data_IF_066769496977
#
_entry.id   IF_066769496977
#
_cell.length_a   1.000
_cell.length_b   1.000
_cell.length_c   1.000
_cell.angle_alpha   90.00
_cell.angle_beta   90.00
_cell.angle_gamma   90.00
#
_symmetry.space_group_name_H-M   'P 1'
#
loop_
_entity.id
_entity.type
_entity.pdbx_description
1 polymer ?
#
# COMPACT_ATOMS: atom_id res chain seq x y z
N UNK A 1 -9.60 -9.31 -3.50
CA UNK A 1 -10.62 -9.70 -2.94
C UNK A 1 -11.07 -9.34 -1.52
N UNK A 2 -11.78 -8.85 -0.63
CA UNK A 2 -11.72 -8.41 0.72
C UNK A 2 -12.27 -9.34 1.85
N UNK A 3 -11.68 -9.14 2.52
CA UNK A 3 -11.41 -10.13 3.89
C UNK A 3 -12.27 -9.26 5.21
N UNK A 4 -12.97 -10.02 5.73
CA UNK A 4 -13.58 -9.67 7.05
C UNK A 4 -13.02 -10.42 8.41
N UNK A 5 -12.23 -9.34 9.32
CA UNK A 5 -12.34 -10.41 10.63
C UNK A 5 -12.27 -9.87 11.91
N UNK A 6 -12.39 -10.16 12.94
CA UNK A 6 -13.15 -9.91 13.96
C UNK A 6 -12.13 -9.60 15.17
N UNK A 7 -11.30 -8.79 15.75
CA UNK A 7 -10.18 -8.55 16.55
C UNK A 7 -10.12 -7.46 17.54
N UNK A 8 -10.25 -8.68 18.49
CA UNK A 8 -10.68 -7.78 20.31
C UNK A 8 -12.01 -6.73 20.28
N UNK A 9 -13.08 -7.68 19.52
CA UNK A 9 -14.55 -6.99 19.43
C UNK A 9 -14.89 -6.07 18.00
N UNK A 10 -13.67 -6.09 17.42
CA UNK A 10 -13.60 -4.81 15.97
C UNK A 10 -13.75 -5.82 15.16
N UNK A 11 -14.88 -5.39 14.21
CA UNK A 11 -14.93 -5.58 12.83
C UNK A 11 -14.11 -5.16 12.05
N UNK A 12 -13.26 -5.42 11.24
CA UNK A 12 -12.13 -4.66 10.43
C UNK A 12 -12.05 -5.28 9.06
N UNK A 13 -12.28 -4.85 7.79
CA UNK A 13 -12.25 -4.81 6.37
C UNK A 13 -11.30 -4.85 5.61
N UNK A 14 -9.91 -5.90 5.59
CA UNK A 14 -8.87 -5.67 4.53
C UNK A 14 -9.59 -5.95 3.08
N UNK A 15 -8.79 -5.28 1.90
CA UNK A 15 -9.07 -5.18 0.76
C UNK A 15 -7.40 -4.62 0.04
N UNK A 16 -7.11 -4.88 -1.09
CA UNK A 16 -6.00 -5.19 -1.85
C UNK A 16 -5.22 -3.32 -2.36
N UNK A 17 -6.85 -2.84 -1.86
CA UNK A 17 -6.55 -1.13 -1.93
C UNK A 17 -6.98 -0.42 -0.90
N UNK A 18 -7.31 -1.16 0.11
CA UNK A 18 -6.91 -0.34 0.97
C UNK A 18 -6.15 0.63 2.03
N UNK A 19 -6.20 1.98 1.71
CA UNK A 19 -5.32 3.08 1.66
C UNK A 19 -5.26 3.50 3.87
N UNK A 20 -5.85 2.78 4.13
CA UNK A 20 -5.74 3.64 5.10
C UNK A 20 -5.61 2.64 6.83
N UNK A 21 -4.38 1.56 6.26
CA UNK A 21 -4.25 0.02 7.04
C UNK A 21 -3.10 0.42 7.89
N UNK A 22 -2.84 1.40 8.83
CA UNK A 22 -2.20 0.86 10.54
C UNK A 22 -3.01 0.10 11.23
N UNK A 23 -2.78 -0.79 10.53
CA UNK A 23 -3.57 -2.46 11.39
C UNK A 23 -2.35 -2.61 12.45
N UNK A 24 -2.37 -2.93 14.20
CA UNK A 24 -1.46 -3.52 14.92
C UNK A 24 -0.94 -4.97 14.40
N UNK A 25 0.24 -5.58 14.85
CA UNK A 25 0.80 -6.43 14.47
C UNK A 25 -0.53 -8.25 14.28
N UNK A 26 -1.35 -7.63 15.77
CA UNK A 26 -2.19 -8.72 16.03
C UNK A 26 -3.15 -8.83 14.87
N UNK A 27 -3.86 -7.32 14.42
CA UNK A 27 -4.81 -7.43 13.59
C UNK A 27 -4.64 -7.63 12.10
N UNK A 28 -3.15 -7.19 11.76
CA UNK A 28 -2.14 -7.75 10.23
C UNK A 28 -2.76 -9.72 10.24
N UNK A 29 -1.57 -10.39 11.30
CA UNK A 29 -1.84 -12.15 11.64
C UNK A 29 -3.38 -12.13 11.45
N UNK A 30 -4.31 -11.87 12.16
CA UNK A 30 -5.75 -12.29 11.74
C UNK A 30 -6.12 -12.07 10.32
N UNK A 31 -5.84 -10.48 9.88
CA UNK A 31 -5.62 -10.04 8.49
C UNK A 31 -5.58 -11.62 7.25
N UNK A 32 -3.98 -11.80 7.69
CA UNK A 32 -3.29 -12.98 6.87
C UNK A 32 -4.06 -14.37 7.05
N UNK A 33 -4.40 -14.62 8.81
CA UNK A 33 -4.95 -16.24 8.34
C UNK A 33 -6.06 -16.03 7.85
N UNK A 34 -7.04 -14.99 7.58
CA UNK A 34 -8.12 -15.01 6.90
C UNK A 34 -7.64 -15.27 5.15
N UNK A 35 -7.05 -14.47 5.14
CA UNK A 35 -6.82 -14.47 3.34
C UNK A 35 -5.87 -15.92 3.10
N UNK A 36 -5.21 -16.84 3.80
CA UNK A 36 -4.79 -17.73 3.24
C UNK A 36 -5.80 -19.03 3.87
N UNK A 37 -6.53 -18.67 5.08
CA UNK A 37 -8.03 -19.58 4.69
C UNK A 37 -9.00 -19.79 4.04
N UNK A 38 -9.14 -18.68 3.53
CA UNK A 38 -10.20 -18.42 1.86
C UNK A 38 -9.36 -18.87 0.57
N UNK A 39 -7.79 -18.24 0.68
CA UNK A 39 -7.18 -18.60 -0.58
C UNK A 39 -6.53 -19.99 -0.56
N UNK A 40 -6.44 -20.90 0.54
CA UNK A 40 -5.46 -22.02 0.50
C UNK A 40 -6.11 -22.65 1.80
N UNK A 41 -7.42 -23.01 2.08
CA UNK A 41 -8.10 -23.97 2.86
C UNK A 41 -7.61 -25.32 3.15
N UNK A 42 -6.59 -25.70 2.21
CA UNK A 42 -6.25 -27.22 3.19
C UNK A 42 -4.92 -26.91 3.43
N UNK A 43 -4.61 -25.69 2.98
CA UNK A 43 -2.50 -25.11 3.69
C UNK A 43 -3.12 -24.34 5.29
N UNK A 44 -4.29 -23.44 5.01
CA UNK A 44 -4.44 -23.28 6.49
C UNK A 44 -4.61 -24.44 7.30
N UNK A 45 -6.00 -25.27 7.12
CA UNK A 45 -6.22 -26.41 7.99
C UNK A 45 -4.83 -26.97 8.28
N UNK A 46 -3.97 -27.27 7.21
CA UNK A 46 -2.68 -28.27 7.89
C UNK A 46 -1.32 -27.60 8.86
N UNK A 47 -1.49 -26.10 8.18
CA UNK A 47 -1.12 -25.25 8.79
C UNK A 47 -1.25 -24.40 9.78
N UNK A 48 -2.52 -24.34 10.26
CA UNK A 48 -2.58 -22.75 10.94
C UNK A 48 -2.43 -22.88 12.64
N UNK A 49 -1.74 -23.78 13.35
CA UNK A 49 -0.45 -23.72 14.38
C UNK A 49 0.42 -23.22 14.12
N UNK A 50 1.40 -22.85 12.94
CA UNK A 50 2.40 -22.63 12.74
C UNK A 50 2.20 -20.98 11.77
N UNK A 51 2.31 -19.71 13.24
CA UNK A 51 1.65 -18.34 12.88
C UNK A 51 2.57 -17.84 12.12
N UNK A 52 3.88 -18.07 12.09
CA UNK A 52 5.17 -17.79 10.89
C UNK A 52 4.60 -17.72 9.35
N UNK A 53 4.40 -19.38 9.30
CA UNK A 53 3.91 -20.04 7.94
C UNK A 53 3.01 -18.95 7.76
N UNK A 54 1.83 -19.14 8.19
CA UNK A 54 0.62 -18.38 7.91
C UNK A 54 0.90 -17.42 7.71
N UNK A 55 1.50 -16.48 8.29
CA UNK A 55 1.52 -15.04 8.25
C UNK A 55 2.33 -14.47 6.73
N UNK A 56 3.68 -15.09 6.43
CA UNK A 56 4.19 -15.32 5.27
C UNK A 56 3.36 -15.28 4.29
N UNK A 57 2.77 -16.90 4.11
CA UNK A 57 2.02 -17.17 2.88
C UNK A 57 0.85 -16.10 2.79
N UNK A 58 0.09 -15.53 3.67
CA UNK A 58 -0.82 -14.77 3.79
C UNK A 58 -0.31 -12.91 3.36
N UNK A 59 0.82 -12.55 3.85
CA UNK A 59 1.36 -11.39 3.17
C UNK A 59 1.78 -11.27 1.94
N UNK A 60 1.82 -12.89 1.03
CA UNK A 60 2.23 -12.79 0.16
C UNK A 60 1.28 -12.98 -1.09
N UNK A 61 0.32 -13.41 -0.60
CA UNK A 61 -1.72 -13.95 -1.28
C UNK A 61 -1.59 -11.89 -1.19
N UNK A 62 -1.62 -11.34 -0.07
CA UNK A 62 -2.13 -10.00 -0.04
C UNK A 62 -1.69 -8.94 -1.20
N UNK A 63 0.14 -9.34 -1.44
CA UNK A 63 0.92 -8.63 -2.09
C UNK A 63 0.23 -8.86 -3.63
N UNK A 64 0.41 -10.27 -3.72
CA UNK A 64 -0.09 -10.46 -5.21
C UNK A 64 -1.29 -10.13 -5.63
N UNK A 65 -2.95 -9.95 -4.75
CA UNK A 65 -3.91 -9.30 -4.95
C UNK A 65 -3.51 -7.71 -4.63
N UNK A 66 -2.82 -7.24 -4.32
CA UNK A 66 -3.14 -5.51 -4.66
C UNK A 66 -2.23 -5.46 -6.05
N UNK A 67 -1.06 -6.01 -6.40
CA UNK A 67 -0.26 -6.11 -7.50
C UNK A 67 -1.43 -6.22 -8.36
N UNK A 68 -2.21 -7.21 -8.75
CA UNK A 68 -3.72 -7.46 -9.32
C UNK A 68 -4.42 -6.45 -9.67
N UNK A 69 -4.72 -6.00 -8.53
CA UNK A 69 -5.67 -4.56 -8.06
C UNK A 69 -5.12 -3.27 -8.67
N UNK A 70 -3.92 -3.12 -8.57
CA UNK A 70 -3.35 -2.10 -9.04
C UNK A 70 -2.98 -2.65 -10.47
N UNK A 71 -2.98 -3.46 -11.09
CA UNK A 71 -2.65 -3.77 -12.46
C UNK A 71 -3.69 -3.14 -13.32
N UNK A 72 -5.01 -3.83 -12.52
CA UNK A 72 -6.43 -3.27 -13.15
C UNK A 72 -6.69 -1.68 -13.01
N UNK A 73 -5.83 -1.16 -12.17
CA UNK A 73 -6.42 0.75 -12.49
C UNK A 73 -5.57 0.89 -13.30
N UNK A 74 -4.25 0.69 -14.14
CA UNK A 74 -3.80 1.12 -14.88
C UNK A 74 -4.47 1.54 -16.24
N UNK A 75 -4.52 2.10 -17.03
CA UNK A 75 -5.02 2.38 -18.00
C UNK A 75 -4.23 1.32 -19.14
N UNK A 76 -4.58 -0.05 -18.76
CA UNK A 76 -3.80 -0.94 -19.86
C UNK A 76 -4.37 -0.57 -21.16
N UNK A 77 -5.00 -0.26 -21.83
CA UNK A 77 -5.22 0.16 -23.23
C UNK A 77 -4.16 1.46 -23.80
N UNK A 78 -3.62 2.51 -22.71
CA UNK A 78 -2.56 3.35 -22.66
C UNK A 78 -0.72 2.53 -23.09
N UNK A 79 -0.78 1.58 -22.11
CA UNK A 79 0.09 0.69 -21.64
C UNK A 79 0.23 -0.66 -22.39
N UNK A 80 -0.53 -1.21 -22.62
CA UNK A 80 -0.23 -2.66 -23.35
C UNK A 80 -0.54 -2.65 -25.02
N UNK A 81 0.61 -1.80 -24.98
CA UNK A 81 1.30 -2.35 -26.32
C UNK A 81 2.29 -2.95 -26.38
N UNK A 82 2.31 -4.28 -26.99
CA UNK A 82 3.69 -5.16 -26.71
C UNK A 82 5.04 -4.10 -26.92
N UNK A 83 5.95 -4.33 -25.99
CA UNK A 83 7.29 -3.26 -26.18
C UNK A 83 6.85 -2.03 -25.31
N UNK A 84 6.42 -1.43 -24.54
CA UNK A 84 6.66 -0.77 -23.61
C UNK A 84 7.32 -0.93 -22.53
N UNK A 85 8.36 0.08 -22.72
CA UNK A 85 9.73 0.23 -21.52
C UNK A 85 9.07 0.02 -20.14
N UNK A 86 9.29 -1.16 -19.49
CA UNK A 86 9.14 -1.08 -18.25
C UNK A 86 9.42 -0.09 -16.78
N UNK A 87 10.53 0.90 -17.17
CA UNK A 87 10.52 2.29 -16.73
C UNK A 87 9.59 3.15 -16.66
N UNK A 88 8.91 3.17 -17.81
CA UNK A 88 7.66 4.36 -18.08
C UNK A 88 6.33 3.52 -17.45
N UNK A 89 6.11 2.19 -17.40
CA UNK A 89 5.33 1.59 -16.31
C UNK A 89 5.52 2.71 -14.68
N UNK A 90 6.87 2.28 -14.07
CA UNK A 90 7.52 2.50 -13.19
C UNK A 90 7.17 3.88 -13.23
N UNK A 91 7.75 4.45 -13.91
CA UNK A 91 7.61 6.13 -13.96
C UNK A 91 6.11 6.90 -13.46
N UNK A 92 5.28 5.94 -14.69
CA UNK A 92 4.02 6.54 -14.02
C UNK A 92 3.11 6.16 -13.24
N UNK A 93 3.75 5.05 -12.48
CA UNK A 93 3.35 4.34 -11.57
C UNK A 93 3.83 5.50 -10.04
N UNK A 94 4.94 5.89 -10.39
CA UNK A 94 5.61 6.88 -9.53
C UNK A 94 4.86 7.71 -9.47
N UNK A 95 4.40 8.57 -10.71
CA UNK A 95 4.03 9.56 -11.17
C UNK A 95 2.36 10.02 -10.26
N UNK A 96 2.22 8.78 -10.15
CA UNK A 96 0.87 8.19 -9.76
C UNK A 96 0.30 7.82 -8.11
N UNK A 97 1.90 7.56 -7.76
CA UNK A 97 1.35 6.90 -6.20
C UNK A 97 2.37 7.34 -5.17
N UNK A 98 2.79 8.83 -5.63
CA UNK A 98 2.86 10.49 -4.95
C UNK A 98 1.47 10.77 -4.62
N UNK A 99 0.88 10.82 -3.27
CA UNK A 99 -0.51 10.87 -3.72
C UNK A 99 -0.57 12.02 -3.94
N UNK A 100 -0.92 13.01 -4.73
CA UNK A 100 -0.85 14.64 -5.66
C UNK A 100 -1.40 15.07 -4.53
N UNK A 101 -2.72 14.96 -4.19
CA UNK A 101 -3.36 15.24 -3.13
C UNK A 101 -3.13 16.05 -2.01
N UNK A 102 -2.64 14.91 -1.36
CA UNK A 102 -1.82 14.98 0.32
C UNK A 102 -0.70 15.37 0.25
N UNK A 103 0.35 15.31 -1.29
CA UNK A 103 1.38 16.35 -1.31
C UNK A 103 1.18 17.75 -1.51
N UNK A 104 -0.06 17.89 -2.34
CA UNK A 104 -0.25 19.41 -2.26
C UNK A 104 -1.03 20.28 -0.93
N UNK A 105 -2.20 19.17 -0.28
CA UNK A 105 -2.55 19.59 1.42
C UNK A 105 -1.28 19.68 2.14
N UNK A 106 0.23 19.14 2.11
CA UNK A 106 1.28 19.37 2.56
C UNK A 106 1.87 20.50 2.73
N UNK A 107 2.43 20.83 1.12
CA UNK A 107 2.59 22.13 0.62
C UNK A 107 1.76 23.11 0.99
N UNK A 108 0.51 23.05 1.24
CA UNK A 108 -0.34 24.31 1.74
C UNK A 108 -0.15 24.67 2.89
N UNK A 109 -0.01 23.65 3.97
CA UNK A 109 0.42 23.57 5.09
C UNK A 109 1.76 24.46 5.25
N UNK A 110 2.88 23.76 4.67
CA UNK A 110 3.92 24.54 4.58
C UNK A 110 3.82 25.84 4.42
N UNK A 111 3.11 26.79 3.30
CA UNK A 111 2.73 27.41 2.95
C UNK A 111 2.09 28.53 3.98
N UNK A 112 1.19 27.87 4.80
CA UNK A 112 0.62 29.08 6.15
C UNK A 112 1.26 28.81 7.13
N UNK A 113 2.52 28.09 7.49
CA UNK A 113 3.15 27.31 8.25
C UNK A 113 4.60 28.60 8.38
N UNK A 114 4.51 28.52 7.09
CA UNK A 114 6.81 29.27 7.40
C UNK A 114 5.92 30.38 7.10
N UNK A 115 6.90 31.03 7.54
CA UNK A 115 7.06 32.81 8.00
C UNK A 115 7.82 33.11 6.86
N UNK A 116 8.81 32.38 6.15
CA UNK A 116 9.70 33.28 5.69
C UNK A 116 10.12 32.18 4.61
N UNK A 117 10.79 32.56 3.12
CA UNK A 117 10.87 31.54 2.01
C UNK A 117 12.55 30.74 2.59
N UNK A 118 13.00 30.74 3.51
CA UNK A 118 14.57 30.23 4.04
C UNK A 118 13.43 28.61 4.70
N UNK A 119 12.66 28.93 5.68
CA UNK A 119 11.90 28.19 6.33
C UNK A 119 11.02 26.95 5.37
N UNK A 120 10.63 27.58 4.33
CA UNK A 120 10.40 26.61 3.50
C UNK A 120 10.71 25.94 2.84
N UNK A 121 12.28 26.68 1.89
CA UNK A 121 12.92 26.01 1.55
C UNK A 121 13.46 24.64 2.97
N UNK A 122 13.82 24.51 3.46
CA UNK A 122 14.25 23.73 4.41
C UNK A 122 13.23 22.68 4.75
N UNK A 123 12.36 22.88 4.85
CA UNK A 123 10.86 22.03 4.97
C UNK A 123 10.79 21.32 3.95
N UNK A 124 10.58 21.67 2.66
CA UNK A 124 10.70 21.27 1.57
C UNK A 124 11.67 20.30 1.08
N UNK A 125 12.95 20.38 1.35
CA UNK A 125 13.90 19.74 1.09
C UNK A 125 14.04 18.62 1.91
N UNK A 126 13.71 18.75 3.17
CA UNK A 126 13.58 17.46 3.98
C UNK A 126 12.20 17.06 3.70
N UNK A 127 11.28 17.07 3.47
CA UNK A 127 9.88 16.46 2.89
C UNK A 127 10.32 15.49 1.46
N UNK A 128 11.24 16.21 0.96
CA UNK A 128 11.34 15.21 -0.68
C UNK A 128 12.49 15.13 -0.78
N UNK A 129 13.64 14.73 0.75
CA UNK A 129 14.67 14.16 0.81
C UNK A 129 15.85 14.61 -0.07
N UNK A 130 16.11 15.70 -0.15
CA UNK A 130 16.54 16.39 -1.39
C UNK A 130 18.09 17.18 -0.65
N UNK A 131 18.84 16.81 -1.60
CA UNK A 131 20.43 17.25 -1.07
C UNK A 131 20.57 19.01 -0.94
N UNK A 132 21.31 19.27 -0.88
CA UNK A 132 21.44 20.94 -0.92
C UNK A 132 22.68 20.65 -2.05
N UNK A 133 22.58 21.60 -3.13
CA UNK A 133 23.06 21.98 -4.26
C UNK A 133 23.94 22.60 -4.72
#
# INVERSE_FOLDING_TARGET
MNYKVTVDGKEIEYGALVEKSRFSEKEWSAIYAEIVKQNQPEVFESKKADTDYIDTLGAMIALEERYEALLELLPQDQFSYAGTHPKWVADAVAENTLNKEDTIDDICDFLERCSTLQQLQDELMEYFDLEES
#
